data_IF_936099536283
#
_entry.id   IF_936099536283
#
_cell.length_a   1.000
_cell.length_b   1.000
_cell.length_c   1.000
_cell.angle_alpha   90.00
_cell.angle_beta   90.00
_cell.angle_gamma   90.00
#
_symmetry.space_group_name_H-M   'P 1'
#
loop_
_entity.id
_entity.type
_entity.pdbx_description
1 polymer ?
#
# COMPACT_ATOMS: atom_id res chain seq x y z
N UNK A 1 -23.55 -6.81 20.17
CA UNK A 1 -23.10 -6.57 18.72
C UNK A 1 -25.05 -7.40 18.24
N UNK A 2 -25.94 -6.95 17.25
CA UNK A 2 -26.68 -7.37 16.83
C UNK A 2 -26.71 -8.83 16.46
N UNK A 3 -27.51 -9.94 16.50
CA UNK A 3 -27.48 -10.87 16.28
C UNK A 3 -28.47 -10.99 14.64
N UNK A 4 -27.20 -11.74 13.46
CA UNK A 4 -27.77 -11.27 12.49
C UNK A 4 -29.25 -12.89 12.04
N UNK A 5 -29.36 -13.28 12.81
CA UNK A 5 -30.74 -14.20 12.89
C UNK A 5 -31.99 -13.71 13.12
N UNK A 6 -32.21 -12.93 14.32
CA UNK A 6 -33.18 -12.24 15.13
C UNK A 6 -33.33 -10.69 15.59
N UNK A 7 -31.75 -10.42 14.83
CA UNK A 7 -31.73 -8.29 15.01
C UNK A 7 -32.05 -8.50 16.50
N UNK A 8 -31.70 -9.26 17.67
CA UNK A 8 -31.96 -9.32 18.71
C UNK A 8 -30.52 -8.53 19.33
N UNK A 9 -30.33 -7.43 20.11
CA UNK A 9 -29.41 -6.29 20.34
C UNK A 9 -28.10 -6.85 20.64
N UNK A 10 -28.56 -7.63 21.93
CA UNK A 10 -27.09 -8.30 22.50
C UNK A 10 -26.90 -9.54 22.27
N UNK A 11 -25.85 -10.19 22.19
CA UNK A 11 -24.90 -11.14 21.85
C UNK A 11 -23.86 -11.63 22.73
N UNK A 12 -23.90 -13.32 23.40
CA UNK A 12 -22.30 -13.22 24.14
C UNK A 12 -21.41 -13.62 23.37
N UNK A 13 -19.76 -13.13 23.84
CA UNK A 13 -19.02 -14.11 23.12
C UNK A 13 -18.80 -15.40 24.19
N UNK A 14 -18.64 -16.83 23.59
CA UNK A 14 -18.61 -17.68 24.20
C UNK A 14 -17.03 -18.56 23.97
N UNK A 15 -16.04 -17.95 22.50
CA UNK A 15 -15.10 -19.03 22.59
C UNK A 15 -14.42 -17.17 22.03
N UNK A 16 -13.23 -16.92 21.85
CA UNK A 16 -12.17 -16.17 21.34
C UNK A 16 -10.53 -16.95 20.99
N UNK A 17 -10.22 -16.76 20.08
CA UNK A 17 -8.84 -17.46 19.52
C UNK A 17 -8.27 -16.57 18.92
N UNK A 18 -6.79 -16.33 19.20
CA UNK A 18 -6.23 -15.50 18.41
C UNK A 18 -5.69 -16.33 17.10
N UNK A 19 -5.34 -15.94 16.00
CA UNK A 19 -4.74 -16.74 14.96
C UNK A 19 -3.18 -16.68 15.25
N UNK A 20 -2.63 -17.58 14.90
CA UNK A 20 -0.97 -18.21 14.94
C UNK A 20 -0.06 -17.14 14.61
N UNK A 21 -0.32 -16.22 13.48
CA UNK A 21 0.26 -15.11 13.06
C UNK A 21 -0.25 -13.24 13.91
N UNK A 22 -1.42 -13.73 14.64
CA UNK A 22 -1.84 -12.54 14.99
C UNK A 22 -2.81 -11.53 14.38
N UNK A 23 -2.43 -12.23 13.18
CA UNK A 23 -3.76 -10.85 12.09
C UNK A 23 -4.87 -10.88 12.54
N UNK A 24 -5.70 -11.65 13.23
CA UNK A 24 -7.10 -11.42 13.52
C UNK A 24 -7.17 -12.38 14.92
N UNK A 25 -8.43 -11.90 15.35
CA UNK A 25 -8.76 -12.43 16.59
C UNK A 25 -10.31 -12.92 15.86
N UNK A 26 -10.67 -14.28 16.28
CA UNK A 26 -12.25 -15.17 16.00
C UNK A 26 -12.81 -14.96 16.87
N UNK A 27 -14.03 -14.45 17.36
CA UNK A 27 -14.82 -14.59 18.58
C UNK A 27 -16.12 -15.27 17.77
N UNK A 28 -16.49 -16.47 18.25
CA UNK A 28 -17.67 -17.36 18.74
C UNK A 28 -18.31 -16.70 19.59
N UNK A 29 -19.59 -16.17 18.88
CA UNK A 29 -20.72 -15.55 19.59
C UNK A 29 -22.18 -16.40 20.01
N UNK A 30 -22.97 -15.80 20.92
CA UNK A 30 -24.29 -16.77 20.64
C UNK A 30 -25.38 -15.63 21.29
N UNK A 31 -26.26 -15.69 20.77
CA UNK A 31 -27.68 -14.72 20.95
C UNK A 31 -28.09 -15.36 21.99
N UNK A 32 -29.00 -14.45 23.11
CA UNK A 32 -29.36 -14.65 24.26
C UNK A 32 -30.83 -15.10 23.90
N UNK A 33 -31.48 -14.81 22.72
CA UNK A 33 -32.95 -14.71 22.63
C UNK A 33 -33.69 -15.78 21.70
N UNK A 34 -32.32 -15.97 20.53
CA UNK A 34 -32.32 -17.37 19.47
C UNK A 34 -31.47 -18.66 19.99
N UNK A 35 -30.33 -18.42 20.44
CA UNK A 35 -29.75 -19.06 21.04
C UNK A 35 -28.78 -19.74 19.56
N UNK A 36 -29.00 -19.15 18.82
CA UNK A 36 -28.36 -19.43 17.41
C UNK A 36 -26.57 -18.94 17.53
N UNK A 37 -25.55 -19.25 17.06
CA UNK A 37 -24.17 -19.16 17.27
C UNK A 37 -23.81 -18.68 15.66
N UNK A 38 -22.76 -17.62 16.11
CA UNK A 38 -22.30 -16.94 14.48
C UNK A 38 -20.80 -16.80 15.18
N UNK A 39 -20.17 -16.67 13.99
CA UNK A 39 -18.56 -16.21 14.34
C UNK A 39 -18.46 -14.90 13.57
N UNK A 40 -17.57 -13.80 14.15
CA UNK A 40 -17.26 -12.59 13.94
C UNK A 40 -15.46 -12.88 13.84
N UNK A 41 -14.61 -11.60 13.35
CA UNK A 41 -13.37 -11.99 13.20
C UNK A 41 -13.19 -10.01 13.65
N UNK A 42 -12.66 -9.93 14.36
CA UNK A 42 -11.67 -8.84 14.18
C UNK A 42 -10.36 -8.25 13.73
N UNK A 43 -10.04 -7.42 13.19
CA UNK A 43 -8.62 -7.22 11.61
C UNK A 43 -8.45 -6.28 12.07
N UNK A 44 -7.30 -5.59 12.21
CA UNK A 44 -6.85 -4.12 11.74
C UNK A 44 -7.13 -3.31 10.52
N UNK A 45 -8.57 -2.70 10.67
CA UNK A 45 -8.07 -1.70 9.50
C UNK A 45 -6.94 -0.53 9.16
N UNK A 46 -6.25 -0.97 8.58
CA UNK A 46 -5.03 -0.19 7.98
C UNK A 46 -5.43 0.28 6.23
N UNK A 47 -5.94 1.90 6.52
CA UNK A 47 -6.29 2.51 5.70
C UNK A 47 -4.87 3.34 5.00
N UNK A 48 -4.82 2.94 3.61
CA UNK A 48 -3.57 4.34 3.01
C UNK A 48 -4.14 5.56 3.22
N UNK A 49 -3.36 6.48 2.41
CA UNK A 49 -3.99 7.65 2.35
C UNK A 49 -4.70 7.85 0.99
N UNK A 50 -5.52 8.07 1.07
CA UNK A 50 -6.37 8.53 -0.44
C UNK A 50 -5.39 9.46 -1.31
N UNK A 51 -4.96 9.21 -2.70
CA UNK A 51 -4.12 10.02 -3.30
C UNK A 51 -4.36 11.29 -4.50
N UNK A 52 -4.14 12.64 -4.02
CA UNK A 52 -4.43 13.54 -4.64
C UNK A 52 -3.98 13.76 -6.17
N UNK A 53 -4.36 13.49 -7.14
CA UNK A 53 -3.78 13.62 -8.61
C UNK A 53 -3.40 15.20 -9.37
N UNK A 54 -2.73 15.39 -10.19
CA UNK A 54 -2.48 16.65 -10.29
C UNK A 54 -3.70 17.61 -10.47
N UNK A 55 -4.96 17.14 -11.19
CA UNK A 55 -5.38 17.97 -11.48
C UNK A 55 -6.94 18.10 -10.41
N UNK A 56 -6.39 17.38 -9.10
CA UNK A 56 -7.05 17.52 -7.69
C UNK A 56 -8.11 16.72 -7.53
N UNK A 57 -8.36 15.50 -8.34
CA UNK A 57 -8.76 14.33 -8.32
C UNK A 57 -8.52 13.29 -6.94
N UNK A 58 -9.29 13.04 -6.06
CA UNK A 58 -8.88 11.67 -4.81
C UNK A 58 -9.22 10.53 -5.92
N UNK A 59 -8.28 9.48 -5.55
CA UNK A 59 -8.67 8.09 -5.87
C UNK A 59 -7.76 7.34 -4.33
N UNK A 60 -8.19 6.00 -4.65
CA UNK A 60 -7.96 5.05 -3.78
C UNK A 60 -6.27 4.72 -4.14
N UNK A 61 -5.57 4.52 -2.83
CA UNK A 61 -4.05 4.14 -3.36
C UNK A 61 -4.17 2.96 -3.98
N UNK A 62 -3.80 1.88 -4.79
CA UNK A 62 -4.19 0.64 -6.04
C UNK A 62 -2.26 0.05 -5.53
N UNK A 63 -2.48 -0.76 -4.61
CA UNK A 63 -0.51 -1.50 -4.94
C UNK A 63 -0.56 -2.25 -6.26
N UNK A 64 -1.15 -2.89 -6.68
CA UNK A 64 -1.26 -3.05 -8.18
C UNK A 64 -0.89 -2.31 -8.99
N UNK A 65 -1.31 -1.04 -9.21
CA UNK A 65 -0.66 0.28 -9.79
C UNK A 65 1.12 0.47 -9.63
N UNK A 66 1.03 0.36 -8.25
CA UNK A 66 2.58 0.67 -7.88
C UNK A 66 3.39 -0.58 -8.11
N UNK A 67 3.32 -1.57 -7.91
CA UNK A 67 3.51 -3.17 -9.00
C UNK A 67 4.12 -2.72 -10.59
N UNK A 68 2.59 -2.84 -10.74
CA UNK A 68 3.01 -2.45 -12.25
C UNK A 68 4.13 -1.04 -12.69
N UNK A 69 4.20 0.13 -11.69
CA UNK A 69 4.68 1.00 -12.42
C UNK A 69 6.37 0.81 -12.01
N UNK A 70 6.59 -0.07 -10.99
CA UNK A 70 8.04 -0.40 -10.73
C UNK A 70 8.58 -1.40 -11.20
N UNK A 71 7.57 -2.05 -12.04
CA UNK A 71 8.28 -3.29 -12.40
C UNK A 71 8.48 -3.22 -13.76
N UNK A 72 7.34 -1.92 -14.64
CA UNK A 72 8.17 -1.12 -15.90
C UNK A 72 9.03 -1.04 -15.78
N UNK A 73 9.47 -0.01 -15.17
CA UNK A 73 10.49 0.95 -14.60
C UNK A 73 12.26 -0.34 -14.75
N UNK A 74 11.95 -1.38 -14.40
CA UNK A 74 12.86 -2.53 -13.68
C UNK A 74 13.02 -4.07 -14.98
N UNK A 75 12.33 -3.57 -15.61
CA UNK A 75 11.61 -4.53 -17.11
C UNK A 75 13.12 -4.90 -17.64
N UNK A 76 14.06 -6.18 -17.67
CA UNK A 76 15.14 -6.65 -18.34
C UNK A 76 16.17 -5.91 -17.00
N UNK A 77 15.69 -6.02 -16.05
CA UNK A 77 16.95 -5.64 -15.06
C UNK A 77 17.35 -6.52 -14.22
N UNK A 78 18.59 -6.80 -13.50
CA UNK A 78 18.95 -8.11 -12.86
C UNK A 78 18.61 -7.67 -11.76
N UNK A 79 17.66 -7.75 -11.04
CA UNK A 79 16.86 -6.99 -9.69
C UNK A 79 15.44 -8.62 -9.34
N UNK A 80 16.11 -8.92 -8.59
CA UNK A 80 14.96 -10.22 -8.32
C UNK A 80 13.70 -9.46 -7.46
N UNK A 81 12.48 -10.52 -7.85
CA UNK A 81 11.39 -10.19 -7.50
C UNK A 81 11.32 -10.26 -5.65
N UNK A 82 11.94 -10.43 -4.83
CA UNK A 82 12.06 -10.57 -3.33
C UNK A 82 13.00 -9.10 -3.30
N UNK A 83 13.57 -8.73 -4.21
CA UNK A 83 13.77 -7.11 -3.56
C UNK A 83 13.54 -6.18 -3.92
N UNK A 84 12.46 -6.43 -5.47
CA UNK A 84 10.95 -5.66 -5.41
C UNK A 84 9.97 -5.21 -4.27
N UNK A 85 9.86 -6.60 -4.02
CA UNK A 85 8.61 -7.02 -2.82
C UNK A 85 9.15 -5.81 -1.88
N UNK A 86 9.90 -5.87 -1.37
CA UNK A 86 11.08 -5.39 -0.09
C UNK A 86 10.37 -3.97 -0.44
N UNK A 87 11.14 -3.16 -1.88
CA UNK A 87 10.93 -2.20 -2.14
C UNK A 87 9.55 -1.69 -1.97
N UNK A 88 8.54 -2.25 -2.45
CA UNK A 88 7.01 -2.06 -2.28
C UNK A 88 6.46 -1.41 -0.71
N UNK A 89 7.11 -2.83 -0.31
CA UNK A 89 6.84 -3.19 0.92
C UNK A 89 7.07 -1.90 2.21
N UNK A 90 8.50 -0.87 2.12
CA UNK A 90 8.72 -0.38 2.63
C UNK A 90 8.02 1.27 1.82
N UNK A 91 7.62 1.42 0.94
CA UNK A 91 7.01 2.18 0.36
C UNK A 91 5.56 2.40 1.03
N UNK A 92 4.87 1.01 1.16
CA UNK A 92 3.50 1.17 2.18
C UNK A 92 3.94 1.73 3.58
N UNK A 93 4.89 1.06 4.15
CA UNK A 93 5.24 1.49 5.49
C UNK A 93 5.39 2.65 5.92
N UNK A 94 6.24 3.54 5.05
CA UNK A 94 6.28 5.05 4.65
C UNK A 94 4.51 5.47 4.46
N UNK A 95 3.94 5.39 3.25
CA UNK A 95 2.49 5.82 3.28
C UNK A 95 1.97 6.01 4.73
N UNK A 96 1.80 4.68 5.04
CA UNK A 96 0.98 4.48 6.68
C UNK A 96 1.38 4.93 8.06
N UNK A 97 2.92 5.14 7.87
CA UNK A 97 3.18 6.54 8.93
C UNK A 97 3.36 7.47 8.86
N UNK A 98 3.44 7.82 7.72
CA UNK A 98 2.78 9.03 7.63
C UNK A 98 1.40 9.90 8.53
N UNK A 99 0.78 9.37 8.38
CA UNK A 99 -0.50 9.56 9.73
C UNK A 99 -1.46 10.33 8.63
N UNK A 100 -1.40 10.88 7.40
CA UNK A 100 -1.82 12.10 6.52
C UNK A 100 -3.58 10.97 6.28
N UNK A 101 -4.36 11.35 6.13
CA UNK A 101 -5.72 10.98 5.21
C UNK A 101 -5.48 11.35 3.69
N UNK A 102 -4.60 12.13 3.25
CA UNK A 102 -4.58 12.23 1.53
C UNK A 102 -2.99 12.50 1.22
N UNK A 103 -2.55 12.22 0.03
CA UNK A 103 -1.31 12.26 -0.06
C UNK A 103 -0.80 12.31 -1.51
N UNK A 104 -0.66 14.33 -2.29
CA UNK A 104 -0.51 13.85 -2.90
C UNK A 104 0.54 12.63 -4.25
N UNK A 105 0.02 12.79 -5.73
CA UNK A 105 0.76 11.85 -6.33
C UNK A 105 2.09 11.84 -6.88
N UNK A 106 2.77 13.32 -6.57
CA UNK A 106 4.04 13.14 -6.63
C UNK A 106 5.12 13.04 -5.67
N UNK A 107 4.34 12.75 -4.05
CA UNK A 107 5.18 12.46 -3.45
C UNK A 107 5.11 10.87 -3.09
N UNK A 108 4.51 10.30 -3.91
CA UNK A 108 3.99 8.56 -3.93
C UNK A 108 5.53 8.44 -5.13
N UNK A 109 5.45 8.92 -6.49
CA UNK A 109 6.54 9.13 -7.08
C UNK A 109 7.86 9.76 -6.88
N UNK A 110 8.09 10.53 -5.55
CA UNK A 110 9.87 10.46 -5.07
C UNK A 110 9.65 9.36 -4.47
N UNK A 111 8.54 8.51 -3.32
CA UNK A 111 9.26 7.43 -2.59
C UNK A 111 9.24 6.27 -3.84
N UNK A 112 9.01 6.31 -4.95
CA UNK A 112 9.39 5.01 -5.63
C UNK A 112 10.31 5.29 -6.57
N UNK A 113 11.15 6.75 -6.68
CA UNK A 113 12.59 7.06 -7.07
C UNK A 113 13.64 6.56 -5.91
N UNK A 114 13.14 7.32 -4.48
CA UNK A 114 14.10 6.87 -4.07
C UNK A 114 14.21 5.32 -3.40
N UNK A 115 13.52 4.46 -3.90
CA UNK A 115 13.60 2.80 -3.95
C UNK A 115 14.28 2.45 -5.15
N UNK A 116 13.63 3.00 -6.27
CA UNK A 116 14.33 2.13 -7.50
C UNK A 116 15.78 2.31 -7.98
N UNK A 117 16.58 4.57 -7.04
CA UNK A 117 17.86 4.55 -7.58
C UNK A 117 18.59 4.20 -6.46
N UNK A 118 18.12 2.94 -5.07
CA UNK A 118 18.71 1.80 -4.71
C UNK A 118 18.70 0.83 -5.47
N UNK A 119 17.90 0.20 -6.37
CA UNK A 119 17.42 -1.41 -6.82
C UNK A 119 18.40 -1.13 -7.87
N UNK A 120 18.23 -0.05 -9.02
CA UNK A 120 18.72 -0.03 -9.89
C UNK A 120 19.01 1.29 -10.34
N UNK A 121 19.99 1.51 -10.83
CA UNK A 121 20.08 3.16 -11.53
C UNK A 121 19.67 3.52 -13.34
N UNK A 122 19.14 2.42 -13.65
CA UNK A 122 18.72 2.88 -15.05
C UNK A 122 17.09 2.42 -14.87
N UNK A 123 17.01 1.54 -14.08
CA UNK A 123 15.38 1.49 -13.93
C UNK A 123 14.92 3.09 -13.38
N UNK A 124 15.87 3.76 -12.37
CA UNK A 124 15.45 5.24 -11.86
C UNK A 124 15.32 6.07 -12.76
N UNK A 125 16.28 5.90 -13.39
CA UNK A 125 15.99 6.71 -14.49
C UNK A 125 14.80 6.94 -15.65
N UNK A 126 14.45 5.51 -15.96
CA UNK A 126 14.02 5.15 -16.71
C UNK A 126 11.82 5.61 -16.12
N UNK A 127 11.87 5.66 -14.81
CA UNK A 127 11.04 6.17 -14.15
C UNK A 127 10.74 7.54 -14.26
N UNK A 128 11.94 8.07 -14.00
CA UNK A 128 12.62 9.60 -13.72
C UNK A 128 11.30 10.22 -15.29
N UNK A 129 12.59 9.64 -16.15
CA UNK A 129 12.12 10.13 -17.79
C UNK A 129 10.01 10.40 -17.73
N UNK A 130 9.37 9.04 -17.32
CA UNK A 130 7.52 9.11 -17.49
C UNK A 130 7.14 10.60 -16.48
N UNK A 131 7.97 10.42 -14.79
CA UNK A 131 7.47 10.53 -13.78
C UNK A 131 7.56 12.07 -13.80
N UNK A 132 9.16 12.62 -14.46
CA UNK A 132 9.29 14.24 -14.06
C UNK A 132 9.02 14.59 -16.00
N UNK A 133 8.50 15.92 -15.70
CA UNK A 133 8.64 16.48 -16.72
C UNK A 133 9.49 17.35 -17.17
N UNK A 134 10.60 17.02 -17.91
CA UNK A 134 11.85 17.56 -18.30
C UNK A 134 11.51 18.39 -19.55
N UNK A 135 11.94 19.57 -19.48
CA UNK A 135 11.84 20.53 -20.76
C UNK A 135 12.33 20.76 -21.66
N UNK A 136 13.85 19.94 -21.00
CA UNK A 136 14.83 20.03 -22.29
C UNK A 136 15.93 18.73 -21.86
N UNK A 137 16.72 18.48 -23.05
CA UNK A 137 17.89 17.44 -22.87
C UNK A 137 18.92 17.68 -21.68
N UNK A 138 18.78 18.71 -21.64
CA UNK A 138 20.17 19.18 -20.92
C UNK A 138 19.76 18.92 -19.10
N UNK A 139 18.14 19.12 -18.55
CA UNK A 139 17.83 18.49 -17.26
C UNK A 139 17.80 17.21 -17.76
N UNK A 140 17.74 16.27 -18.22
CA UNK A 140 17.42 14.90 -18.73
C UNK A 140 19.11 14.28 -18.52
N UNK A 141 19.94 15.13 -19.16
CA UNK A 141 21.32 14.60 -18.69
C UNK A 141 22.01 14.61 -17.19
N UNK A 142 21.15 15.94 -16.79
CA UNK A 142 21.79 16.33 -15.30
C UNK A 142 21.25 15.11 -14.69
N UNK A 143 20.13 14.77 -14.47
CA UNK A 143 19.60 13.43 -13.82
C UNK A 143 20.90 12.62 -14.06
N UNK A 144 20.86 11.98 -15.35
CA UNK A 144 21.68 10.59 -15.50
C UNK A 144 23.34 11.10 -14.81
N UNK A 145 23.80 12.62 -15.21
CA UNK A 145 24.66 12.77 -14.05
C UNK A 145 25.17 12.34 -12.75
N UNK A 146 23.82 12.85 -12.12
CA UNK A 146 23.44 12.55 -10.37
C UNK A 146 23.73 11.62 -10.44
N UNK A 147 23.17 10.22 -11.04
CA UNK A 147 23.16 8.95 -11.25
C UNK A 147 24.57 8.45 -10.96
N UNK A 148 25.31 9.08 -11.93
CA UNK A 148 26.54 8.50 -12.22
C UNK A 148 27.61 8.36 -11.19
N UNK A 149 27.36 9.32 -10.43
CA UNK A 149 28.53 9.82 -9.02
C UNK A 149 27.99 8.51 -8.02
#
# INVERSE_FOLDING_TARGET
>A
MKCPFCSHAETQVVETRIAEDGDFIRRRRQCGSCEKRFTTYERPEVNFPAVVKKDGRRIEFERTKLIASMNLALRKRPVSTEQVDSAIERIEEKLLNLGVREIPSNRIGELVMRELKKLDKVAYVRFASVYRSFEDIDEFRALVDEVRR
#
